data_IF_311755714028
#
_entry.id   IF_311755714028
#
_cell.length_a   1.000
_cell.length_b   1.000
_cell.length_c   1.000
_cell.angle_alpha   90.00
_cell.angle_beta   90.00
_cell.angle_gamma   90.00
#
_symmetry.space_group_name_H-M   'P 1'
#
loop_
_entity.id
_entity.type
_entity.pdbx_description
1 polymer ?
#
# COMPACT_ATOMS: atom_id res chain seq x y z
N UNK A 1 14.39 0.99 -3.52
CA UNK A 1 15.53 0.09 -2.61
C UNK A 1 15.83 0.96 -1.38
N UNK A 2 15.81 0.64 -0.51
CA UNK A 2 15.99 1.27 1.21
C UNK A 2 16.96 0.13 1.97
N UNK A 3 18.56 0.13 1.64
CA UNK A 3 18.98 -1.04 2.22
C UNK A 3 19.37 -0.77 3.87
N UNK A 4 19.06 0.37 4.68
CA UNK A 4 19.26 0.83 6.25
C UNK A 4 18.23 1.94 6.71
N UNK A 5 17.84 1.44 7.94
CA UNK A 5 17.06 2.18 9.12
C UNK A 5 17.03 3.55 8.62
N UNK A 6 18.95 3.83 8.66
CA UNK A 6 19.22 5.56 8.94
C UNK A 6 18.88 6.26 7.67
N UNK A 7 18.64 5.37 6.67
CA UNK A 7 18.67 6.18 5.28
C UNK A 7 17.56 6.59 5.12
N UNK A 8 16.18 5.82 5.53
CA UNK A 8 15.13 5.48 5.31
C UNK A 8 14.72 6.55 6.43
N UNK A 9 15.33 6.66 7.61
CA UNK A 9 15.02 7.75 8.28
C UNK A 9 14.83 9.45 8.24
N UNK A 10 15.55 9.35 7.36
CA UNK A 10 16.32 10.62 7.00
C UNK A 10 15.62 10.89 5.31
N UNK A 11 15.52 9.97 5.02
CA UNK A 11 13.95 10.21 3.73
C UNK A 11 12.84 10.71 4.55
N UNK A 12 12.41 9.78 5.83
CA UNK A 12 11.03 10.21 6.38
C UNK A 12 11.30 11.88 6.94
N UNK A 13 12.14 12.86 7.08
CA UNK A 13 12.79 13.59 7.96
C UNK A 13 12.40 14.70 6.36
N UNK A 14 13.02 14.35 5.34
CA UNK A 14 13.19 15.32 4.17
C UNK A 14 11.99 15.40 3.58
N UNK A 15 10.86 14.26 3.47
CA UNK A 15 9.44 14.46 3.40
C UNK A 15 9.09 15.20 4.22
N UNK A 16 9.05 14.87 6.00
CA UNK A 16 8.17 15.72 6.62
C UNK A 16 8.36 17.65 6.27
N UNK A 17 9.62 17.94 6.49
CA UNK A 17 10.33 19.18 6.19
C UNK A 17 9.81 19.89 4.71
N UNK A 18 9.59 19.17 3.39
CA UNK A 18 8.88 19.23 2.68
C UNK A 18 7.58 19.41 2.67
N UNK A 19 6.44 18.90 3.17
CA UNK A 19 4.95 18.70 3.95
C UNK A 19 5.25 20.54 4.79
N UNK A 20 5.77 20.99 5.50
CA UNK A 20 5.68 21.80 6.43
C UNK A 20 6.32 23.06 5.51
N UNK A 21 7.07 23.13 4.64
CA UNK A 21 6.92 23.82 3.37
C UNK A 21 6.11 24.61 2.36
N UNK A 22 5.36 23.53 2.08
CA UNK A 22 4.12 23.41 1.33
C UNK A 22 2.96 22.45 1.38
N UNK A 23 1.74 23.02 2.55
CA UNK A 23 0.57 22.25 3.06
C UNK A 23 0.16 21.84 1.62
N UNK A 24 -0.23 22.57 0.44
CA UNK A 24 -0.79 21.78 -0.56
C UNK A 24 -0.50 20.52 -0.92
N UNK A 25 1.43 19.97 -0.63
CA UNK A 25 1.69 18.62 -1.19
C UNK A 25 0.86 17.43 -0.02
N UNK A 26 0.04 18.20 0.69
CA UNK A 26 -0.85 17.29 1.65
C UNK A 26 -2.03 16.75 1.22
N UNK A 27 -2.48 18.16 0.10
CA UNK A 27 -3.49 17.87 -0.63
C UNK A 27 -3.95 17.43 -1.99
N UNK A 28 -3.02 18.07 -2.58
CA UNK A 28 -2.29 17.29 -3.75
C UNK A 28 -1.50 16.19 -3.43
N UNK A 29 -2.23 15.26 -4.10
CA UNK A 29 -0.99 13.98 -3.68
C UNK A 29 -0.30 13.72 -4.87
N UNK A 30 0.71 14.39 -4.68
CA UNK A 30 2.20 14.75 -5.33
C UNK A 30 3.11 13.62 -4.22
N UNK A 31 2.71 12.19 -5.09
CA UNK A 31 3.64 10.76 -5.49
C UNK A 31 4.48 10.99 -3.85
N UNK A 32 3.59 10.60 -2.71
CA UNK A 32 4.57 9.17 -2.35
C UNK A 32 4.64 8.13 -2.47
N UNK A 33 4.68 7.53 -3.57
CA UNK A 33 4.58 6.08 -4.63
C UNK A 33 5.78 5.37 -3.74
N UNK A 34 5.29 4.50 -2.50
CA UNK A 34 5.94 3.43 -1.86
C UNK A 34 6.07 2.47 -2.95
N UNK A 35 6.89 2.13 -3.18
CA UNK A 35 7.98 0.65 -3.94
C UNK A 35 8.09 0.33 -2.66
N UNK A 36 7.90 -0.90 -1.75
CA UNK A 36 8.69 -1.50 -0.57
C UNK A 36 9.64 -2.09 -1.01
N UNK A 37 10.04 -2.78 -1.86
CA UNK A 37 11.05 -3.43 -2.49
C UNK A 37 11.23 -4.33 -1.00
N UNK A 38 11.13 -5.37 -0.28
CA UNK A 38 11.36 -6.21 0.89
C UNK A 38 11.70 -7.62 0.20
N UNK A 39 11.06 -8.04 -0.71
CA UNK A 39 11.21 -9.52 -0.56
C UNK A 39 10.77 -9.76 -2.24
N UNK A 40 11.13 -11.10 -2.32
CA UNK A 40 9.96 -11.96 -3.46
C UNK A 40 10.26 -13.37 -3.00
N UNK A 41 8.92 -14.20 -3.81
CA UNK A 41 9.10 -16.10 -3.77
C UNK A 41 9.65 -16.49 -2.07
N UNK A 42 8.78 -15.58 -0.97
CA UNK A 42 9.32 -16.45 -0.17
C UNK A 42 10.68 -15.39 0.62
N UNK A 43 11.53 -15.11 0.00
CA UNK A 43 12.71 -14.79 0.48
C UNK A 43 12.98 -13.33 0.72
N UNK A 44 13.54 -12.44 2.14
CA UNK A 44 13.54 -11.05 2.46
C UNK A 44 14.85 -10.90 1.64
N UNK A 45 15.13 -9.47 1.11
CA UNK A 45 16.14 -8.90 0.28
C UNK A 45 16.84 -7.90 1.64
N UNK A 46 16.02 -7.68 2.57
CA UNK A 46 16.27 -6.78 3.83
C UNK A 46 16.16 -7.47 5.08
N UNK A 47 17.08 -6.67 5.90
CA UNK A 47 16.96 -7.34 7.39
C UNK A 47 15.30 -7.48 8.01
N UNK A 48 14.30 -7.82 8.66
CA UNK A 48 13.18 -8.23 9.35
C UNK A 48 12.72 -7.45 9.80
N UNK A 49 13.70 -6.11 10.36
CA UNK A 49 13.45 -5.66 11.36
C UNK A 49 13.00 -3.96 10.45
N UNK A 50 13.77 -4.07 8.61
CA UNK A 50 13.06 -3.11 7.97
C UNK A 50 11.45 -3.16 7.84
N UNK A 51 11.04 -4.49 7.78
CA UNK A 51 9.43 -4.58 7.52
C UNK A 51 9.10 -3.96 8.55
N UNK A 52 8.94 -4.23 9.83
CA UNK A 52 8.53 -3.18 10.93
C UNK A 52 8.27 -1.74 11.18
N UNK A 53 9.98 -1.48 10.36
CA UNK A 53 9.81 0.15 9.81
C UNK A 53 9.30 0.22 8.88
N UNK A 54 9.18 -0.03 7.71
CA UNK A 54 8.07 0.03 6.29
C UNK A 54 6.37 0.07 6.93
N UNK A 55 6.18 -0.69 7.39
CA UNK A 55 4.63 -0.90 7.94
C UNK A 55 4.33 0.41 8.81
N UNK A 56 5.32 0.36 9.98
CA UNK A 56 5.05 1.70 11.10
C UNK A 56 5.09 2.91 10.85
N UNK A 57 6.05 3.36 9.98
CA UNK A 57 6.41 4.71 9.41
C UNK A 57 6.39 5.13 7.85
N UNK A 58 6.21 4.02 7.20
CA UNK A 58 6.49 4.13 5.72
C UNK A 58 5.25 4.31 5.00
N UNK A 59 4.39 3.29 5.55
CA UNK A 59 3.09 2.44 4.89
C UNK A 59 2.01 4.14 5.26
N UNK A 60 2.05 4.21 6.43
CA UNK A 60 1.40 5.69 6.69
C UNK A 60 1.33 7.04 6.49
N UNK A 61 2.48 7.15 5.52
CA UNK A 61 3.12 8.65 5.09
C UNK A 61 2.94 8.41 3.70
N UNK A 62 2.68 6.83 3.09
CA UNK A 62 2.49 6.86 1.54
C UNK A 62 1.04 7.16 1.09
N UNK A 63 0.79 8.02 -0.11
CA UNK A 63 -0.01 8.12 -0.78
C UNK A 63 -0.44 6.87 -1.61
N UNK A 64 0.49 6.44 -2.06
CA UNK A 64 0.17 5.19 -2.84
C UNK A 64 1.25 3.90 -2.82
N UNK A 65 0.98 3.08 -2.51
CA UNK A 65 1.40 1.48 -2.26
C UNK A 65 1.34 0.46 -3.18
N UNK A 66 3.06 -0.32 -3.80
CA UNK A 66 2.70 -0.84 -4.86
C UNK A 66 3.77 -2.09 -4.88
N UNK A 67 3.09 -3.07 -3.30
CA UNK A 67 3.97 -4.30 -2.97
C UNK A 67 3.86 -5.65 -4.15
N UNK A 68 4.03 -6.59 -4.30
CA UNK A 68 3.97 -7.75 -4.72
C UNK A 68 3.41 -8.65 -3.77
N UNK A 69 3.14 -9.57 -4.27
CA UNK A 69 1.92 -10.92 -3.37
C UNK A 69 2.31 -10.54 -1.73
N UNK A 70 4.28 -11.02 -1.60
CA UNK A 70 4.83 -11.25 -0.55
C UNK A 70 5.00 -10.18 0.06
N UNK A 71 5.26 -9.06 -0.07
CA UNK A 71 5.39 -8.15 0.13
C UNK A 71 3.97 -7.67 0.88
N UNK A 72 2.98 -7.63 0.22
CA UNK A 72 1.43 -7.47 0.92
C UNK A 72 1.05 -8.30 2.08
N UNK A 73 1.52 -9.77 2.12
CA UNK A 73 1.27 -10.58 3.19
C UNK A 73 2.25 -10.17 4.13
N UNK A 74 3.47 -9.97 4.24
CA UNK A 74 4.35 -8.91 4.85
C UNK A 74 3.97 -8.01 5.65
N UNK A 75 3.28 -7.10 4.78
CA UNK A 75 2.96 -5.75 5.72
C UNK A 75 1.83 -6.07 6.32
N UNK A 76 0.64 -6.85 6.25
CA UNK A 76 -0.58 -7.19 6.92
C UNK A 76 -0.52 -8.21 7.47
N UNK A 77 0.18 -8.75 7.21
CA UNK A 77 -0.06 -10.17 8.76
C UNK A 77 -0.57 -10.97 7.32
N UNK A 78 -1.23 -10.51 6.77
CA UNK A 78 -2.53 -11.74 5.83
C UNK A 78 -2.07 -12.51 4.59
N UNK A 79 -2.14 -14.02 4.70
CA UNK A 79 -1.81 -14.52 3.48
C UNK A 79 -2.82 -14.85 2.54
N UNK A 80 -2.30 -14.45 1.01
CA UNK A 80 -3.37 -14.25 0.10
C UNK A 80 -3.22 -15.66 -0.49
N UNK A 81 -4.47 -16.30 -0.81
CA UNK A 81 -4.17 -17.54 -1.56
C UNK A 81 -5.96 -17.10 -2.59
N UNK A 82 -6.57 -16.64 -2.26
CA UNK A 82 -8.01 -16.15 -2.90
C UNK A 82 -7.96 -14.36 -3.54
N UNK A 83 -9.19 -13.82 -4.51
CA UNK A 83 -9.27 -12.30 -4.59
C UNK A 83 -9.95 -11.67 -2.81
N UNK A 84 -10.35 -12.53 -2.57
CA UNK A 84 -10.77 -11.96 -1.09
C UNK A 84 -9.99 -11.32 -0.18
N UNK A 85 -8.88 -12.82 -0.08
CA UNK A 85 -7.55 -12.51 0.76
C UNK A 85 -6.90 -11.04 0.75
N UNK A 86 -6.89 -11.12 -1.06
CA UNK A 86 -6.05 -9.53 -1.56
C UNK A 86 -6.96 -8.77 -1.77
N UNK A 87 -8.29 -8.79 -1.40
CA UNK A 87 -9.36 -7.43 -1.52
C UNK A 87 -8.99 -7.29 0.50
N UNK A 88 -9.08 -8.23 1.53
CA UNK A 88 -8.42 -7.61 2.49
C UNK A 88 -7.33 -6.86 3.00
N UNK A 89 -6.31 -7.68 2.24
CA UNK A 89 -5.21 -7.42 2.33
C UNK A 89 -5.17 -5.75 1.86
N UNK A 90 -5.58 -5.62 0.65
CA UNK A 90 -6.08 -3.74 0.66
C UNK A 90 -6.78 -2.95 1.48
N UNK A 91 -7.78 -3.69 2.41
CA UNK A 91 -8.06 -2.89 2.83
C UNK A 91 -7.75 -2.57 4.71
N UNK A 92 -6.89 -3.52 4.69
CA UNK A 92 -5.63 -3.30 5.84
C UNK A 92 -4.66 -2.63 5.42
N UNK A 93 -4.00 -2.22 4.45
CA UNK A 93 -2.94 -1.49 4.23
C UNK A 93 -3.87 -0.10 3.62
N UNK A 94 -4.89 -0.15 2.74
CA UNK A 94 -5.68 1.23 3.13
C UNK A 94 -6.04 2.07 4.70
N UNK A 95 -6.31 1.11 5.35
CA UNK A 95 -6.54 1.30 7.01
C UNK A 95 -5.16 1.80 7.74
N UNK A 96 -4.07 1.39 7.31
CA UNK A 96 -2.81 1.91 7.52
C UNK A 96 -2.60 3.45 7.27
N UNK A 97 -3.08 3.53 6.14
CA UNK A 97 -2.93 5.03 5.67
C UNK A 97 -2.67 5.36 4.08
N UNK A 98 -2.30 4.69 3.03
CA UNK A 98 -2.41 4.65 1.73
C UNK A 98 -4.07 4.65 0.87
N UNK A 99 -4.42 5.89 0.77
CA UNK A 99 -6.15 5.80 -0.43
C UNK A 99 -5.22 4.81 -1.81
N UNK A 100 -4.93 4.39 -2.59
CA UNK A 100 -4.48 3.88 -3.17
C UNK A 100 -3.07 2.57 -3.50
N UNK A 101 -3.42 1.56 -3.46
CA UNK A 101 -2.99 0.54 -3.14
C UNK A 101 -2.98 -0.55 -4.78
N UNK A 102 -1.82 -0.73 -5.33
CA UNK A 102 -1.56 -2.13 -6.15
C UNK A 102 -0.86 -3.07 -5.71
N UNK A 103 -1.29 -4.13 -5.80
CA UNK A 103 -0.69 -5.35 -5.33
C UNK A 103 -0.40 -5.92 -6.95
N UNK A 104 1.21 -5.71 -7.22
CA UNK A 104 1.90 -5.61 -8.35
C UNK A 104 1.25 -7.53 -9.49
N UNK A 105 1.46 -8.41 -8.21
CA UNK A 105 1.72 -9.60 -8.38
C UNK A 105 0.71 -10.31 -7.53
N UNK A 106 -0.08 -11.24 -8.00
CA UNK A 106 -0.71 -12.37 -6.99
C UNK A 106 -1.04 -13.46 -7.92
N UNK A 107 -0.54 -15.01 -7.27
CA UNK A 107 -0.73 -16.11 -7.66
C UNK A 107 -2.04 -16.54 -7.24
N UNK A 108 -3.24 -16.80 -7.78
CA UNK A 108 -4.24 -17.13 -7.64
C UNK A 108 -4.77 -18.33 -8.82
N UNK A 109 -4.51 -19.68 -7.93
CA UNK A 109 -5.29 -21.04 -8.61
C UNK A 109 -4.30 -21.08 -10.21
N UNK A 110 -2.94 -20.25 -10.02
CA UNK A 110 -1.94 -20.55 -11.18
C UNK A 110 -1.93 -19.67 -12.13
N UNK A 111 -2.50 -18.40 -12.13
CA UNK A 111 -2.88 -17.32 -12.23
C UNK A 111 -2.61 -15.97 -11.54
N UNK A 112 -1.82 -15.58 -12.72
CA UNK A 112 -0.80 -14.41 -12.44
C UNK A 112 -1.96 -12.91 -11.99
N UNK A 113 -2.53 -12.44 -11.65
CA UNK A 113 -2.85 -11.65 -11.54
C UNK A 113 -2.98 -10.06 -10.95
N UNK A 114 -2.90 -8.82 -11.07
CA UNK A 114 -2.63 -7.44 -10.89
C UNK A 114 -4.52 -7.32 -9.96
N UNK A 115 -3.62 -6.49 -8.80
CA UNK A 115 -5.18 -6.30 -7.89
C UNK A 115 -4.90 -4.58 -7.52
N UNK A 116 -6.03 -3.42 -8.52
CA UNK A 116 -5.64 -2.28 -8.20
C UNK A 116 -7.02 -2.10 -7.34
N UNK A 117 -6.29 -0.90 -5.73
CA UNK A 117 -7.37 -0.56 -5.02
C UNK A 117 -7.58 0.95 -4.75
N UNK A 118 -8.54 2.11 -4.75
CA UNK A 118 -8.64 2.88 -4.54
C UNK A 118 -9.76 3.58 -3.42
N UNK A 119 -9.33 4.10 -2.00
CA UNK A 119 -10.47 4.33 -1.10
C UNK A 119 -10.37 6.01 -1.40
N UNK A 120 -11.61 6.40 -1.78
CA UNK A 120 -11.90 7.75 -1.48
C UNK A 120 -12.09 8.58 -0.49
N UNK A 121 -11.69 9.24 -0.04
CA UNK A 121 -11.58 10.31 1.12
C UNK A 121 -12.89 10.69 1.48
N UNK A 122 -13.01 10.33 2.91
CA UNK A 122 -14.56 10.51 3.81
C UNK A 122 -14.24 12.29 3.87
N UNK A 123 -15.14 12.62 3.03
CA UNK A 123 -15.65 14.01 2.79
C UNK A 123 -15.66 14.78 1.68
N UNK A 124 -16.57 14.99 0.86
CA UNK A 124 -18.16 15.78 1.32
C UNK A 124 -19.00 15.62 0.92
N UNK A 125 -20.71 14.46 0.72
CA UNK A 125 -21.12 13.78 0.32
C UNK A 125 -21.93 12.81 1.19
N UNK A 126 -22.59 12.63 2.29
CA UNK A 126 -23.66 12.24 2.94
C UNK A 126 -24.26 10.67 3.02
N UNK A 127 -24.06 9.87 4.01
CA UNK A 127 -25.21 8.88 4.41
C UNK A 127 -25.64 8.09 3.28
N UNK A 128 -26.09 8.99 2.23
CA UNK A 128 -26.50 8.42 0.83
C UNK A 128 -25.83 7.60 0.14
N UNK A 129 -24.49 8.05 0.36
CA UNK A 129 -23.28 7.40 -0.57
C UNK A 129 -23.07 6.12 0.54
N UNK A 130 -22.53 5.81 1.70
CA UNK A 130 -22.27 5.11 2.39
C UNK A 130 -23.79 3.77 2.47
N UNK A 131 -24.72 3.94 2.10
CA UNK A 131 -25.87 2.97 1.82
C UNK A 131 -25.92 2.61 0.41
N UNK A 132 -25.34 2.95 -0.64
CA UNK A 132 -25.34 2.79 -1.84
C UNK A 132 -23.70 2.14 -2.56
N UNK A 133 -22.43 2.39 -1.58
CA UNK A 133 -21.02 1.98 -2.36
C UNK A 133 -20.71 0.66 -1.35
N UNK A 134 -21.51 -0.60 -1.07
CA UNK A 134 -21.21 -1.90 -0.72
C UNK A 134 -20.09 -2.47 -2.09
N UNK A 135 -19.73 -1.83 -2.75
CA UNK A 135 -18.71 -1.53 -3.56
C UNK A 135 -16.50 -1.25 -3.56
N UNK A 136 -16.05 -2.04 -2.81
CA UNK A 136 -14.50 -1.38 -3.14
C UNK A 136 -14.23 -1.68 -4.36
N UNK A 137 -13.84 -0.22 -4.60
CA UNK A 137 -13.13 -0.25 -5.84
C UNK A 137 -12.00 -0.82 -6.74
N UNK A 138 -11.88 -2.44 -6.57
CA UNK A 138 -10.95 -3.43 -6.60
C UNK A 138 -11.03 -3.82 -8.10
N UNK A 139 -10.38 -3.19 -8.88
CA UNK A 139 -9.82 -4.01 -10.47
C UNK A 139 -8.40 -5.26 -10.37
N UNK A 140 -8.97 -6.07 -10.80
CA UNK A 140 -8.29 -7.31 -11.07
C UNK A 140 -7.86 -7.69 -12.61
N UNK A 141 -6.60 -7.73 -12.91
CA UNK A 141 -6.41 -7.76 -14.34
C UNK A 141 -5.49 -8.88 -14.49
N UNK A 142 -5.99 -9.70 -15.19
CA UNK A 142 -5.30 -11.05 -15.24
C UNK A 142 -4.14 -10.75 -16.81
N UNK A 143 -3.15 -11.90 -17.10
CA UNK A 143 -2.71 -12.02 -18.15
C UNK A 143 -3.07 -13.49 -18.52
N UNK A 144 -3.82 -13.52 -19.90
CA UNK A 144 -4.07 -14.71 -20.37
C UNK A 144 -3.03 -15.90 -20.34
#
# INVERSE_FOLDING_TARGET
>A
YIGSVSFLNTVLKVVAKLRSINPELTYEPFLSVCDPVLGDEGKLYVPQELVSVYREKVVPVASMLTPNQFEAELLTGLRIVSEQDGREACNTLHSAGPSKVVITSINIDGNLLLLGSHQKEKGTGDLMTALLLGWSNVIMLGKP
#
